data_IF_639051767984
#
_entry.id   IF_639051767984
#
_cell.length_a   1.000
_cell.length_b   1.000
_cell.length_c   1.000
_cell.angle_alpha   90.00
_cell.angle_beta   90.00
_cell.angle_gamma   90.00
#
_symmetry.space_group_name_H-M   'P 1'
#
loop_
_entity.id
_entity.type
_entity.pdbx_description
1 polymer ?
#
# COMPACT_ATOMS: atom_id res chain seq x y z
N UNK A 1 -42.25 -2.42 -6.64
CA UNK A 1 -41.58 -1.01 -5.96
C UNK A 1 -40.40 -1.37 -5.72
N UNK A 2 -38.67 -1.23 -6.15
CA UNK A 2 -38.04 -1.21 -5.38
C UNK A 2 -38.13 0.11 -4.58
N UNK A 3 -37.95 0.03 -3.39
CA UNK A 3 -37.50 0.83 -2.51
C UNK A 3 -36.15 1.25 -2.39
N UNK A 4 -35.29 2.60 -2.75
CA UNK A 4 -34.56 3.33 -2.49
C UNK A 4 -34.23 2.98 -0.71
N UNK A 5 -33.15 2.22 -0.24
CA UNK A 5 -32.29 2.71 0.65
C UNK A 5 -31.81 3.91 0.45
N UNK A 6 -31.97 4.86 1.55
CA UNK A 6 -31.17 6.09 1.78
C UNK A 6 -30.03 6.31 2.21
N UNK A 7 -29.40 6.82 1.23
CA UNK A 7 -27.93 6.57 1.41
C UNK A 7 -27.09 5.64 1.03
N UNK A 8 -25.65 5.72 0.17
CA UNK A 8 -24.66 4.41 1.11
C UNK A 8 -24.29 4.64 2.29
N UNK A 9 -23.93 3.70 2.93
CA UNK A 9 -23.10 3.65 4.56
C UNK A 9 -21.94 3.63 4.05
N UNK A 10 -20.92 4.18 5.03
CA UNK A 10 -19.70 3.96 5.01
C UNK A 10 -19.03 4.64 6.41
N UNK A 11 -18.38 3.30 6.61
CA UNK A 11 -17.92 2.77 8.11
C UNK A 11 -16.37 3.18 8.11
N UNK A 12 -15.83 3.44 9.07
CA UNK A 12 -14.24 3.39 9.25
C UNK A 12 -14.11 3.41 10.53
N UNK A 13 -13.25 2.12 11.13
CA UNK A 13 -12.91 1.88 12.14
C UNK A 13 -11.32 1.67 12.40
N UNK A 14 -11.02 2.50 13.26
CA UNK A 14 -9.28 2.06 13.30
C UNK A 14 -8.68 1.46 14.53
N UNK A 15 -8.20 0.25 14.89
CA UNK A 15 -7.61 0.28 15.85
C UNK A 15 -6.71 -0.02 16.44
N UNK A 16 -5.97 1.35 16.98
CA UNK A 16 -4.67 2.26 17.16
C UNK A 16 -4.11 1.20 18.38
N UNK A 17 -4.65 0.53 19.77
CA UNK A 17 -3.31 -0.02 20.76
C UNK A 17 -3.22 -1.42 19.94
N UNK A 18 -4.09 -2.44 19.38
CA UNK A 18 -3.99 -3.81 19.54
C UNK A 18 -2.83 -4.73 19.10
N UNK A 19 -2.05 -4.03 18.52
CA UNK A 19 -0.63 -4.12 17.79
C UNK A 19 0.00 -3.10 17.76
N UNK A 20 0.17 -2.16 18.23
CA UNK A 20 1.21 -1.22 18.34
C UNK A 20 2.80 -1.53 18.48
N UNK A 21 2.62 -2.18 20.07
CA UNK A 21 3.85 -2.29 20.59
C UNK A 21 4.19 -3.83 20.97
N UNK A 22 3.46 -4.16 20.69
CA UNK A 22 3.50 -5.91 20.49
C UNK A 22 2.44 -6.76 19.71
N UNK A 23 3.03 -7.27 18.61
CA UNK A 23 1.96 -8.06 18.10
C UNK A 23 1.36 -9.11 18.55
N UNK A 24 2.35 -10.11 19.31
CA UNK A 24 0.93 -10.88 20.39
C UNK A 24 -0.05 -10.84 20.75
N UNK A 25 -0.64 -9.36 20.90
CA UNK A 25 -1.35 -8.94 21.12
C UNK A 25 -3.11 -8.94 20.21
N UNK A 26 -2.43 -9.19 19.00
CA UNK A 26 -3.59 -9.43 17.78
C UNK A 26 -4.58 -10.05 18.27
N UNK A 27 -3.82 -11.63 18.76
CA UNK A 27 -5.30 -12.70 19.13
C UNK A 27 -6.31 -12.34 20.40
N UNK A 28 -5.43 -11.02 21.31
CA UNK A 28 -6.83 -10.47 22.52
C UNK A 28 -7.91 -10.50 21.19
N UNK A 29 -8.65 -9.89 20.12
CA UNK A 29 -9.18 -9.31 19.61
C UNK A 29 -10.12 -10.27 18.73
N UNK A 30 -9.24 -11.42 18.42
CA UNK A 30 -9.89 -12.83 17.28
C UNK A 30 -11.25 -12.88 17.62
N UNK A 31 -11.19 -13.49 19.17
CA UNK A 31 -12.81 -13.84 19.53
C UNK A 31 -14.31 -12.42 19.13
N UNK A 32 -13.57 -11.08 19.32
CA UNK A 32 -14.24 -10.11 18.90
C UNK A 32 -14.47 -9.77 17.74
N UNK A 33 -13.12 -9.93 16.85
CA UNK A 33 -13.22 -9.56 15.61
C UNK A 33 -14.38 -11.08 15.10
N UNK A 34 -14.40 -11.99 15.29
CA UNK A 34 -15.05 -12.96 14.99
C UNK A 34 -16.69 -12.64 15.37
N UNK A 35 -17.06 -12.30 16.30
CA UNK A 35 -18.60 -12.00 16.70
C UNK A 35 -19.06 -11.16 16.42
N UNK A 36 -18.30 -9.91 15.93
CA UNK A 36 -18.34 -8.63 15.45
C UNK A 36 -19.23 -9.20 13.66
N UNK A 37 -18.59 -9.93 13.23
CA UNK A 37 -18.36 -10.14 11.58
C UNK A 37 -19.87 -11.03 11.57
N UNK A 38 -19.28 -11.98 12.42
CA UNK A 38 -20.67 -13.20 12.41
C UNK A 38 -22.26 -12.75 12.96
N UNK A 39 -22.07 -12.04 13.63
CA UNK A 39 -23.53 -11.22 14.22
C UNK A 39 -23.94 -10.21 12.96
N UNK A 40 -22.81 -9.83 12.46
CA UNK A 40 -23.18 -8.51 10.97
C UNK A 40 -23.19 -9.26 10.13
N UNK A 41 -23.34 -10.46 9.79
CA UNK A 41 -22.82 -11.05 8.75
C UNK A 41 -23.58 -10.69 7.39
N UNK A 42 -25.25 -10.70 8.21
CA UNK A 42 -26.90 -10.20 6.89
C UNK A 42 -26.17 -8.91 6.45
N UNK A 43 -26.07 -8.18 7.17
CA UNK A 43 -25.92 -6.93 7.22
C UNK A 43 -24.52 -6.02 5.93
N UNK A 44 -23.46 -7.41 6.19
CA UNK A 44 -22.12 -6.81 5.32
C UNK A 44 -22.54 -8.32 4.37
N UNK A 45 -23.23 -8.63 4.50
CA UNK A 45 -23.53 -9.74 2.66
C UNK A 45 -23.50 -8.82 1.69
N UNK A 46 -24.10 -7.49 1.57
CA UNK A 46 -24.12 -6.37 0.08
C UNK A 46 -23.21 -5.56 0.59
N UNK A 47 -21.77 -5.81 1.46
CA UNK A 47 -21.20 -4.79 1.23
C UNK A 47 -19.64 -4.97 1.09
N UNK A 48 -19.13 -3.98 0.53
CA UNK A 48 -17.45 -4.42 0.51
C UNK A 48 -16.55 -4.23 1.29
N UNK A 49 -15.89 -5.36 2.13
CA UNK A 49 -14.71 -5.15 3.35
C UNK A 49 -13.31 -4.86 3.19
N UNK A 50 -13.41 -4.16 3.97
CA UNK A 50 -11.63 -3.87 3.86
C UNK A 50 -11.08 -3.92 4.66
N UNK A 51 -10.43 -4.87 5.23
CA UNK A 51 -8.99 -5.11 6.55
C UNK A 51 -7.80 -4.64 6.07
N UNK A 52 -7.50 -3.74 6.35
CA UNK A 52 -5.78 -3.24 6.55
C UNK A 52 -5.13 -3.12 7.45
N UNK A 53 -3.74 -2.81 7.44
CA UNK A 53 -2.68 -2.41 8.07
C UNK A 53 -2.35 -1.26 7.29
N UNK A 54 -1.64 -0.04 7.86
CA UNK A 54 -1.19 1.53 7.37
C UNK A 54 0.87 0.38 7.15
N UNK A 55 0.98 -0.34 7.96
CA UNK A 55 2.32 -1.19 7.97
C UNK A 55 2.49 -2.24 8.39
N UNK A 56 3.58 -3.07 8.43
CA UNK A 56 3.52 -4.35 9.20
C UNK A 56 4.65 -3.90 10.71
N UNK A 57 4.99 -5.03 11.42
CA UNK A 57 5.76 -4.86 12.46
C UNK A 57 6.86 -3.63 12.69
N UNK A 58 6.53 -2.55 13.56
CA UNK A 58 7.78 -1.57 13.58
C UNK A 58 8.57 -2.25 14.66
N UNK A 59 8.11 -2.50 16.08
CA UNK A 59 8.37 -2.87 17.09
C UNK A 59 8.10 -4.44 17.42
N UNK A 60 8.75 -5.14 18.89
CA UNK A 60 9.02 -6.63 19.27
C UNK A 60 9.88 -7.56 18.21
N UNK A 61 10.13 -8.44 18.62
CA UNK A 61 10.67 -9.33 17.92
C UNK A 61 10.44 -9.75 16.54
N UNK A 62 9.24 -9.73 16.11
CA UNK A 62 8.93 -10.23 14.99
C UNK A 62 9.75 -9.34 13.81
N UNK A 63 9.62 -7.87 13.73
CA UNK A 63 10.21 -6.56 13.22
C UNK A 63 11.44 -7.00 13.73
N UNK A 64 12.68 -7.05 14.20
CA UNK A 64 13.96 -7.95 14.31
C UNK A 64 14.62 -8.80 13.05
N UNK A 65 13.18 -9.87 13.01
CA UNK A 65 13.94 -10.77 11.67
C UNK A 65 13.87 -10.10 10.26
N UNK A 66 14.61 -10.78 9.45
CA UNK A 66 14.69 -10.53 7.94
C UNK A 66 13.31 -10.28 7.11
N UNK A 67 12.29 -10.86 7.74
CA UNK A 67 11.04 -11.04 7.38
C UNK A 67 10.00 -9.96 7.94
N UNK A 68 10.23 -9.60 9.18
CA UNK A 68 9.68 -8.43 9.90
C UNK A 68 9.92 -7.11 8.75
N UNK A 69 11.47 -6.95 8.78
CA UNK A 69 12.00 -5.58 7.79
C UNK A 69 11.59 -5.54 6.56
N UNK A 70 11.31 -6.79 5.84
CA UNK A 70 10.35 -6.18 4.84
C UNK A 70 9.55 -5.76 4.99
N UNK A 71 8.34 -6.70 5.83
CA UNK A 71 6.90 -6.62 6.21
C UNK A 71 6.66 -4.89 6.56
N UNK A 72 7.68 -4.58 7.27
CA UNK A 72 7.70 -3.27 7.94
C UNK A 72 6.56 -2.37 6.48
N UNK A 73 6.83 -2.02 5.27
CA UNK A 73 6.40 -1.48 4.41
C UNK A 73 5.79 -2.72 3.39
N UNK A 74 4.92 -3.38 3.64
CA UNK A 74 4.49 -4.23 3.04
C UNK A 74 2.78 -4.67 3.94
N UNK A 75 2.35 -3.32 4.09
CA UNK A 75 0.83 -3.39 5.15
C UNK A 75 -0.04 -4.88 4.52
N UNK A 76 -0.59 -5.33 5.19
CA UNK A 76 -1.52 -6.08 5.44
C UNK A 76 -2.42 -5.91 4.80
N UNK A 77 -3.26 -5.94 3.60
CA UNK A 77 -4.83 -6.08 3.04
C UNK A 77 -6.15 -7.05 2.84
N UNK A 78 -6.71 -6.97 3.05
CA UNK A 78 -8.05 -8.40 2.64
C UNK A 78 -9.03 -7.11 1.77
N UNK A 79 -9.49 -8.02 1.23
CA UNK A 79 -10.70 -7.59 0.38
C UNK A 79 -11.91 -8.53 0.54
N UNK A 80 -13.26 -8.14 1.12
CA UNK A 80 -14.32 -9.02 1.04
C UNK A 80 -15.13 -8.26 -0.08
N UNK A 81 -15.72 -9.24 -1.01
CA UNK A 81 -16.61 -8.31 -2.20
C UNK A 81 -18.11 -8.91 -1.88
N UNK A 82 -18.99 -7.76 -2.25
CA UNK A 82 -20.29 -8.40 -1.44
C UNK A 82 -21.17 -9.75 -2.64
N UNK A 83 -21.41 -10.37 -1.65
CA UNK A 83 -21.55 -12.71 -2.18
C UNK A 83 -22.19 -12.10 -3.82
N UNK A 84 -23.47 -11.34 -3.79
CA UNK A 84 -23.69 -11.52 -5.53
C UNK A 84 -22.85 -10.90 -6.60
N UNK A 85 -21.65 -10.16 -6.77
CA UNK A 85 -20.70 -9.58 -7.01
C UNK A 85 -19.12 -10.78 -7.55
N UNK A 86 -19.57 -11.78 -6.48
CA UNK A 86 -18.48 -13.03 -6.31
C UNK A 86 -18.40 -13.71 -7.39
N UNK A 87 -19.54 -14.03 -8.18
CA UNK A 87 -20.00 -14.22 -9.34
C UNK A 87 -19.15 -14.04 -10.44
N UNK A 88 -19.17 -12.06 -10.79
CA UNK A 88 -18.87 -11.42 -11.87
C UNK A 88 -17.60 -11.69 -12.14
N UNK A 89 -17.06 -10.73 -13.42
CA UNK A 89 -15.93 -11.03 -13.80
C UNK A 89 -14.57 -9.80 -12.92
N UNK A 90 -15.63 -8.80 -11.87
CA UNK A 90 -14.79 -8.04 -11.04
C UNK A 90 -14.06 -9.01 -10.10
N UNK A 91 -15.16 -10.29 -9.69
CA UNK A 91 -13.94 -10.65 -8.99
C UNK A 91 -12.79 -11.36 -9.10
N UNK A 92 -12.96 -11.96 -9.98
CA UNK A 92 -11.94 -12.92 -11.20
C UNK A 92 -10.87 -11.46 -11.47
N UNK A 93 -10.96 -10.36 -12.01
CA UNK A 93 -10.21 -9.27 -11.99
C UNK A 93 -9.07 -8.84 -10.49
N UNK A 94 -10.02 -8.31 -9.84
CA UNK A 94 -9.70 -8.11 -8.20
C UNK A 94 -8.88 -9.53 -7.61
N UNK A 95 -8.97 -10.75 -7.87
CA UNK A 95 -8.27 -11.80 -7.68
C UNK A 95 -6.73 -11.67 -8.40
N UNK A 96 -6.99 -11.12 -9.56
CA UNK A 96 -5.58 -11.14 -10.47
C UNK A 96 -4.79 -10.20 -10.09
N UNK A 97 -5.17 -9.15 -9.62
CA UNK A 97 -5.02 -7.78 -9.40
C UNK A 97 -4.30 -7.99 -7.60
N UNK A 98 -4.63 -9.22 -7.11
CA UNK A 98 -4.51 -9.05 -5.96
C UNK A 98 -2.59 -9.89 -5.94
N UNK A 99 -2.28 -10.38 -7.14
CA UNK A 99 -0.99 -11.00 -7.45
C UNK A 99 -0.12 -10.04 -7.84
N UNK A 100 -0.31 -8.75 -7.82
CA UNK A 100 0.62 -7.51 -8.02
C UNK A 100 0.92 -6.93 -7.10
N UNK A 101 1.64 -5.99 -7.26
CA UNK A 101 2.03 -4.53 -6.47
C UNK A 101 0.97 -3.59 -6.23
N UNK A 102 0.49 -3.61 -5.03
CA UNK A 102 -1.11 -2.63 -4.79
C UNK A 102 -0.15 -1.50 -3.82
N UNK A 103 -0.87 -0.12 -3.75
CA UNK A 103 -0.62 0.61 -3.16
C UNK A 103 -1.97 0.64 -2.53
N UNK A 104 -1.69 2.05 -1.39
CA UNK A 104 -3.15 2.93 -1.04
C UNK A 104 -3.74 3.64 -1.82
N UNK A 105 -2.57 3.85 -2.70
CA UNK A 105 -3.46 5.07 -4.22
C UNK A 105 -4.73 3.92 -4.92
N UNK A 106 -4.03 2.89 -4.77
CA UNK A 106 -4.95 1.75 -5.84
C UNK A 106 -6.59 1.88 -4.52
N UNK A 107 -5.84 1.64 -3.70
CA UNK A 107 -7.28 1.39 -3.06
C UNK A 107 -8.04 2.94 -3.01
N UNK A 108 -7.95 4.01 -2.62
CA UNK A 108 -8.20 5.27 -3.35
C UNK A 108 -9.01 5.35 -4.59
N UNK A 109 -8.40 5.01 -4.96
CA UNK A 109 -9.23 4.52 -7.04
C UNK A 109 -10.13 3.36 -6.59
N UNK A 110 -10.06 2.22 -6.44
CA UNK A 110 -10.77 1.39 -5.87
C UNK A 110 -12.14 1.69 -5.06
N UNK A 111 -12.05 2.52 -4.16
CA UNK A 111 -12.96 3.01 -3.12
C UNK A 111 -13.98 4.12 -4.43
N UNK A 112 -13.34 4.88 -4.90
CA UNK A 112 -13.92 5.87 -6.10
C UNK A 112 -14.41 5.23 -7.25
N UNK A 113 -13.74 4.09 -7.70
CA UNK A 113 -15.00 3.42 -8.58
C UNK A 113 -16.11 2.84 -8.25
N UNK A 114 -16.35 2.05 -6.58
CA UNK A 114 -17.50 1.29 -6.57
C UNK A 114 -18.22 2.56 -6.43
N UNK A 115 -18.05 4.35 -5.82
CA UNK A 115 -18.75 4.76 -5.28
C UNK A 115 -19.54 5.67 -6.25
N UNK A 116 -18.78 5.78 -7.43
CA UNK A 116 -18.55 6.26 -8.97
C UNK A 116 -19.11 6.54 -10.10
N UNK A 117 -18.26 5.10 -10.74
CA UNK A 117 -18.60 4.13 -11.82
C UNK A 117 -19.05 3.00 -11.95
N UNK A 118 -18.83 2.19 -10.83
CA UNK A 118 -19.30 0.79 -11.17
C UNK A 118 -20.71 0.41 -11.18
N UNK A 119 -21.42 1.62 -10.29
CA UNK A 119 -23.02 1.25 -10.27
C UNK A 119 -23.53 1.94 -11.62
N UNK A 120 -22.97 2.88 -12.74
CA UNK A 120 -23.38 2.23 -13.39
C UNK A 120 -23.56 1.35 -14.41
N UNK A 121 -22.09 0.62 -14.44
CA UNK A 121 -22.35 -0.57 -15.10
C UNK A 121 -22.76 -1.84 -14.70
N UNK A 122 -23.43 -1.84 -13.35
CA UNK A 122 -23.94 -2.88 -12.84
C UNK A 122 -22.37 -3.72 -11.89
N UNK A 123 -21.57 -3.02 -11.97
CA UNK A 123 -20.86 -3.53 -11.51
C UNK A 123 -19.83 -4.99 -12.31
N UNK A 124 -20.19 -4.60 -13.61
CA UNK A 124 -19.59 -5.76 -14.57
C UNK A 124 -18.35 -5.31 -15.55
N UNK A 125 -18.32 -3.77 -15.20
CA UNK A 125 -16.76 -3.34 -16.21
C UNK A 125 -15.47 -3.68 -15.79
N UNK A 126 -14.74 -4.12 -16.28
CA UNK A 126 -13.38 -4.10 -16.15
C UNK A 126 -12.51 -3.47 -16.83
N UNK A 127 -12.88 -2.69 -17.91
CA UNK A 127 -11.79 -2.06 -19.02
C UNK A 127 -10.70 -1.48 -17.63
N UNK A 128 -9.63 -1.29 -18.05
CA UNK A 128 -8.62 -0.11 -17.85
C UNK A 128 -9.40 1.41 -17.74
N UNK A 129 -8.66 1.98 -16.83
CA UNK A 129 -10.00 3.18 -16.83
C UNK A 129 -8.97 4.09 -15.74
N UNK A 130 -8.61 5.59 -16.53
CA UNK A 130 -7.67 6.43 -15.72
C UNK A 130 -8.78 7.56 -14.96
N UNK A 131 -8.94 7.59 -13.74
CA UNK A 131 -9.87 8.26 -13.01
C UNK A 131 -9.88 9.88 -13.15
N UNK A 132 -8.14 10.45 -13.23
CA UNK A 132 -8.26 12.09 -13.10
C UNK A 132 -6.88 12.05 -14.15
N UNK A 133 -6.59 13.36 -14.43
CA UNK A 133 -5.53 13.92 -15.52
C UNK A 133 -3.92 13.24 -15.00
N UNK A 134 -3.74 13.13 -13.50
CA UNK A 134 -2.83 12.70 -12.92
C UNK A 134 -2.95 11.46 -12.03
N UNK A 135 -3.53 10.46 -12.17
CA UNK A 135 -4.14 9.49 -11.38
C UNK A 135 -3.07 8.75 -10.78
N UNK A 136 -2.69 8.71 -9.47
CA UNK A 136 -2.02 7.60 -8.44
C UNK A 136 -1.84 6.11 -8.33
N UNK A 137 -3.25 5.72 -9.15
CA UNK A 137 -3.45 4.35 -8.58
C UNK A 137 -4.54 4.27 -9.57
N UNK A 138 -4.79 3.28 -9.45
CA UNK A 138 -5.95 1.93 -10.55
C UNK A 138 -6.85 1.34 -9.39
N UNK A 139 -7.97 1.20 -10.08
CA UNK A 139 -9.19 0.13 -9.48
C UNK A 139 -8.44 -0.97 -9.24
N UNK A 140 -8.38 -1.88 -8.14
CA UNK A 140 -8.44 -3.62 -7.95
C UNK A 140 -9.67 -3.67 -8.92
N UNK A 141 -10.76 -3.46 -8.98
CA UNK A 141 -11.48 -4.04 -10.11
C UNK A 141 -11.96 -4.29 -11.20
N UNK A 142 -10.70 -3.51 -12.04
CA UNK A 142 -10.56 -2.96 -13.10
C UNK A 142 -8.64 -3.84 -13.67
N UNK A 143 -8.72 -3.98 -14.80
CA UNK A 143 -7.42 -4.41 -15.61
C UNK A 143 -6.42 -2.80 -14.96
N UNK A 144 -5.32 -3.44 -14.68
CA UNK A 144 -4.48 -2.70 -14.63
C UNK A 144 -3.74 -1.92 -15.98
N UNK A 145 -3.37 -1.13 -16.14
CA UNK A 145 -2.70 -0.57 -17.74
C UNK A 145 -1.66 -1.50 -18.23
N UNK A 146 -2.24 -1.95 -19.97
CA UNK A 146 -1.85 -2.84 -20.34
C UNK A 146 -0.42 -2.64 -21.22
N UNK A 147 0.67 -3.55 -20.44
CA UNK A 147 2.01 -3.30 -20.80
C UNK A 147 2.93 -2.14 -20.32
N UNK A 148 2.29 -2.18 -18.97
CA UNK A 148 2.69 -1.02 -17.64
C UNK A 148 2.94 -2.07 -16.43
N UNK A 149 4.49 -2.89 -16.56
CA UNK A 149 4.59 -3.49 -15.57
C UNK A 149 4.74 -2.87 -13.63
N UNK A 150 4.17 -3.24 -13.25
CA UNK A 150 4.06 -2.78 -11.53
C UNK A 150 4.89 -2.82 -10.87
N UNK A 151 6.09 -1.91 -10.69
CA UNK A 151 7.21 -2.40 -9.62
C UNK A 151 7.38 -0.53 -8.96
N UNK A 152 8.33 -0.27 -7.98
CA UNK A 152 8.56 1.02 -7.19
C UNK A 152 9.05 1.80 -8.06
N UNK A 153 9.30 1.53 -9.47
CA UNK A 153 9.49 2.67 -10.22
C UNK A 153 8.76 2.91 -11.21
N UNK A 154 7.53 2.06 -11.16
CA UNK A 154 6.32 2.77 -12.24
C UNK A 154 5.14 2.87 -11.43
N UNK A 155 5.30 2.92 -10.22
CA UNK A 155 4.29 3.50 -8.78
C UNK A 155 4.93 4.40 -8.24
N UNK A 156 4.05 4.95 -7.67
CA UNK A 156 4.22 5.95 -6.90
C UNK A 156 4.63 5.76 -5.38
N UNK A 157 5.82 4.79 -5.29
CA UNK A 157 5.99 4.08 -4.36
C UNK A 157 7.70 4.85 -3.55
N UNK A 158 7.99 5.84 -3.10
CA UNK A 158 9.14 6.41 -2.16
C UNK A 158 9.91 5.35 -1.91
N UNK A 159 11.46 5.80 -2.78
CA UNK A 159 12.44 4.91 -2.72
C UNK A 159 12.32 3.89 -1.43
N UNK A 160 12.12 4.49 -0.43
CA UNK A 160 13.16 4.00 0.60
C UNK A 160 11.41 3.07 1.39
N UNK A 161 10.50 3.12 0.69
CA UNK A 161 9.46 1.89 1.44
C UNK A 161 9.23 0.91 0.49
N UNK A 162 9.82 1.13 -0.55
CA UNK A 162 10.28 -0.01 -2.05
C UNK A 162 10.71 -1.32 -1.35
N UNK A 163 9.43 -2.59 -1.47
CA UNK A 163 9.94 -3.71 -0.85
C UNK A 163 10.90 -4.75 -1.61
N UNK A 164 10.78 -4.19 -3.22
CA UNK A 164 11.86 -5.00 -3.84
C UNK A 164 13.22 -5.50 -3.71
N UNK A 165 13.65 -6.40 -3.73
CA UNK A 165 15.23 -6.96 -3.37
C UNK A 165 15.58 -6.92 -4.55
N UNK A 166 16.53 -5.49 -4.01
CA UNK A 166 18.02 -5.31 -5.34
C UNK A 166 19.05 -6.02 -4.88
N UNK A 167 19.65 -6.71 -6.20
CA UNK A 167 20.99 -7.73 -5.69
C UNK A 167 21.89 -6.77 -5.51
N UNK A 168 22.92 -6.83 -3.82
CA UNK A 168 23.89 -5.87 -3.78
C UNK A 168 25.21 -6.75 -4.13
N UNK A 169 26.34 -5.69 -4.61
CA UNK A 169 26.89 -6.53 -4.91
C UNK A 169 28.58 -5.78 -3.50
N UNK A 170 29.41 -6.37 -2.90
CA UNK A 170 30.50 -6.00 -2.30
C UNK A 170 31.34 -5.14 -2.87
N UNK A 171 31.43 -4.01 -2.77
CA UNK A 171 32.52 -3.20 -3.35
C UNK A 171 33.74 -3.17 -2.86
N UNK A 172 35.11 -3.85 -2.94
CA UNK A 172 36.00 -4.42 -2.47
C UNK A 172 37.15 -3.15 -3.03
N UNK A 173 36.97 -2.43 -4.12
CA UNK A 173 38.18 -1.55 -4.72
C UNK A 173 37.79 0.06 -3.85
N UNK A 174 38.65 0.38 -3.19
CA UNK A 174 39.27 1.21 -2.45
C UNK A 174 38.96 2.51 -2.79
N UNK A 175 39.18 2.50 -4.21
CA UNK A 175 39.09 4.03 -5.16
C UNK A 175 37.91 3.94 -5.93
N UNK A 176 37.03 3.10 -6.05
CA UNK A 176 36.07 2.99 -6.48
C UNK A 176 34.93 3.66 -5.47
N UNK A 177 35.16 3.23 -4.13
CA UNK A 177 34.20 3.48 -2.96
C UNK A 177 34.74 5.11 -2.52
N UNK A 178 35.70 5.09 -2.79
CA UNK A 178 36.08 6.81 -2.11
C UNK A 178 35.17 7.87 -3.19
N UNK A 179 35.74 7.23 -4.99
CA UNK A 179 34.58 7.93 -6.18
C UNK A 179 33.06 8.13 -5.41
N UNK A 180 32.62 7.03 -5.51
CA UNK A 180 30.84 7.03 -4.86
C UNK A 180 30.54 7.55 -3.43
N UNK A 181 31.31 7.58 -2.61
CA UNK A 181 31.80 8.03 -1.25
C UNK A 181 31.45 10.01 -1.81
N UNK A 182 32.79 10.21 -2.90
CA UNK A 182 32.61 11.84 -3.07
C UNK A 182 31.27 12.07 -4.04
N UNK A 183 30.84 11.24 -4.80
CA UNK A 183 29.58 11.97 -6.00
C UNK A 183 28.57 11.74 -4.42
N UNK A 184 28.35 10.99 -3.69
CA UNK A 184 26.95 11.07 -2.85
C UNK A 184 27.16 12.25 -1.94
N UNK A 185 27.83 12.39 -1.61
CA UNK A 185 28.19 13.97 -0.62
C UNK A 185 27.87 15.19 -1.42
N UNK A 186 28.45 15.10 -2.84
CA UNK A 186 28.32 16.14 -3.55
C UNK A 186 26.90 16.44 -4.33
N UNK A 187 26.35 15.48 -4.39
CA UNK A 187 25.03 15.21 -4.72
C UNK A 187 24.22 15.90 -3.43
N UNK A 188 24.16 15.66 -2.31
CA UNK A 188 23.73 15.70 -1.22
C UNK A 188 23.23 17.26 -0.93
N UNK A 189 25.31 17.81 -0.62
CA UNK A 189 25.50 18.66 -0.70
C UNK A 189 24.69 19.70 -1.73
N UNK A 190 24.38 19.70 -2.80
CA UNK A 190 24.03 20.35 -3.88
C UNK A 190 22.83 20.44 -3.82
N UNK A 191 21.86 19.11 -3.15
CA UNK A 191 20.74 19.09 -2.22
C UNK A 191 20.24 20.53 -2.04
N UNK A 192 21.13 20.23 -0.95
CA UNK A 192 21.21 21.88 0.40
C UNK A 192 21.04 23.22 -0.19
N UNK A 193 22.18 23.57 -1.31
CA UNK A 193 22.19 24.69 -2.20
C UNK A 193 20.91 24.43 -2.42
N UNK A 194 20.30 24.30 -3.38
CA UNK A 194 19.08 24.46 -4.57
C UNK A 194 18.43 24.84 -3.64
N UNK A 195 17.78 24.09 -2.04
CA UNK A 195 17.24 24.79 -0.98
C UNK A 195 17.63 25.66 -0.95
N UNK A 196 18.65 26.59 -0.40
CA UNK A 196 18.84 27.44 -0.23
C UNK A 196 19.15 27.22 1.62
N UNK A 197 19.50 26.50 2.13
CA UNK A 197 19.37 26.12 3.36
C UNK A 197 21.17 26.26 4.21
N UNK A 198 22.18 26.25 3.19
CA UNK A 198 23.49 25.78 3.18
C UNK A 198 24.01 26.16 4.52
N UNK A 199 23.34 27.80 4.78
CA UNK A 199 23.90 28.35 5.82
C UNK A 199 23.18 27.85 7.38
N UNK A 200 22.18 27.10 7.97
CA UNK A 200 21.25 26.41 8.94
C UNK A 200 22.00 25.21 8.73
N UNK A 201 22.48 24.21 7.78
CA UNK A 201 23.43 22.98 7.62
C UNK A 201 24.41 22.79 7.56
N UNK A 202 24.95 21.91 8.39
CA UNK A 202 26.39 21.37 8.40
C UNK A 202 26.62 20.95 6.79
N UNK A 203 28.09 21.44 6.21
CA UNK A 203 28.09 21.06 4.96
C UNK A 203 28.56 19.40 4.76
N UNK A 204 28.58 18.39 4.37
CA UNK A 204 29.19 17.34 4.26
C UNK A 204 29.64 16.70 3.89
N UNK A 205 30.65 15.86 4.65
CA UNK A 205 31.88 15.81 4.02
C UNK A 205 32.11 14.07 4.39
N UNK A 206 33.25 13.27 3.44
CA UNK A 206 33.65 12.34 3.17
C UNK A 206 33.97 11.72 4.82
N UNK A 207 33.78 11.36 5.53
CA UNK A 207 34.76 10.69 6.95
C UNK A 207 34.48 9.14 6.75
N UNK A 208 35.52 8.97 7.93
CA UNK A 208 35.66 7.76 8.06
C UNK A 208 34.31 6.62 9.07
N UNK A 209 33.78 5.93 8.58
CA UNK A 209 32.55 5.05 9.28
C UNK A 209 32.71 5.14 10.28
N UNK A 210 33.00 5.00 11.46
CA UNK A 210 33.14 4.21 13.34
C UNK A 210 32.94 3.12 13.06
#
# INVERSE_FOLDING_TARGET
MLTKLRSPKFSFSWLVNLAHDNTSNLYEADYDLYEFFLENRNALNNSFVFVLGDHGPRLGREAETAYGNRELNNPFLYVVVPEQLRKKQLYKQLRQNSEQLVTPHDLHSTLKDILYFQPSTSFSDTSFMKYDSNPRGSSLLRKFEDGVRRTCKTLPIPFHHCICQFKTDTISDSNLTTTLGLFAVKHLNGILESHGVSDKCQKIEPGKVR
#
